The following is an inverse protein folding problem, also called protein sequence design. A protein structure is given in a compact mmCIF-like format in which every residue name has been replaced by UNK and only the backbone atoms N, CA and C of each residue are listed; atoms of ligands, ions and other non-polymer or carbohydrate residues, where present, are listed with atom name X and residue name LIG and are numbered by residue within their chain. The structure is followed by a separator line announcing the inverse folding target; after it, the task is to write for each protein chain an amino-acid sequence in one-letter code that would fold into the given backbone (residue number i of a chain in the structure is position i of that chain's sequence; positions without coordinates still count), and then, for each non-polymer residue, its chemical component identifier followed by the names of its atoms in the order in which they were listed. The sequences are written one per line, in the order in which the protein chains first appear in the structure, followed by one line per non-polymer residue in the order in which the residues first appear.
data_IF_281436963111
#
_entry.id   IF_281436963111
#
_cell.length_a   1.000
_cell.length_b   1.000
_cell.length_c   1.000
_cell.angle_alpha   90.00
_cell.angle_beta   90.00
_cell.angle_gamma   90.00
#
_symmetry.space_group_name_H-M   'P 1'
#
loop_
_entity.id
_entity.type
_entity.pdbx_description
1 polymer ?
#
# COMPACT_ATOMS: atom_id res chain seq x y z
N UNK A 1 9.81 -16.48 12.03
CA UNK A 1 10.50 -16.18 13.87
C UNK A 1 10.76 -14.51 13.91
N UNK A 2 10.20 -14.07 14.72
CA UNK A 2 10.14 -12.58 15.41
C UNK A 2 10.90 -12.35 16.76
N UNK A 3 11.87 -11.95 16.80
CA UNK A 3 12.55 -11.53 17.95
C UNK A 3 12.54 -10.38 18.93
N UNK A 4 10.92 -10.06 18.93
CA UNK A 4 10.76 -9.08 19.86
C UNK A 4 9.10 -9.31 20.73
N UNK A 5 9.13 -10.49 21.13
CA UNK A 5 8.16 -10.53 22.21
C UNK A 5 7.17 -10.47 21.41
N UNK A 6 6.18 -10.18 20.27
CA UNK A 6 5.31 -9.98 20.15
C UNK A 6 4.76 -10.90 18.93
N UNK A 7 3.51 -11.57 19.38
CA UNK A 7 2.73 -12.49 19.05
C UNK A 7 2.12 -11.65 17.43
N UNK A 8 2.82 -12.21 16.02
CA UNK A 8 2.24 -11.32 15.07
C UNK A 8 1.06 -11.97 14.78
N UNK A 9 -0.17 -10.69 15.07
CA UNK A 9 -1.46 -11.23 14.52
C UNK A 9 -1.73 -10.90 12.88
N UNK A 10 -3.23 -11.58 12.58
CA UNK A 10 -3.59 -11.75 11.26
C UNK A 10 -3.70 -10.17 10.82
N UNK A 11 -2.83 -9.31 10.15
CA UNK A 11 -2.41 -8.03 9.43
C UNK A 11 -3.64 -7.86 8.19
N UNK A 12 -4.39 -9.03 7.83
CA UNK A 12 -5.18 -9.12 6.45
C UNK A 12 -4.36 -8.78 5.27
N UNK A 13 -4.76 -8.16 4.66
CA UNK A 13 -4.44 -8.19 3.36
C UNK A 13 -3.28 -6.71 3.25
N UNK A 14 -2.45 -6.67 4.51
CA UNK A 14 -1.62 -5.20 4.95
C UNK A 14 -0.58 -6.20 4.04
N UNK A 15 0.65 -5.27 3.81
CA UNK A 15 2.05 -5.60 3.87
C UNK A 15 2.77 -5.17 5.40
N UNK A 16 3.84 -5.41 5.84
CA UNK A 16 4.44 -4.96 7.22
C UNK A 16 5.53 -4.36 6.88
N UNK A 17 5.86 -4.00 5.39
CA UNK A 17 7.58 -3.48 5.74
C UNK A 17 6.75 -2.52 3.97
N UNK A 18 5.82 -2.89 3.35
CA UNK A 18 5.83 -1.92 1.95
C UNK A 18 3.46 -0.96 1.87
N UNK A 19 3.70 0.05 1.52
CA UNK A 19 2.55 0.41 1.58
C UNK A 19 2.88 1.15 0.46
N UNK A 20 1.72 1.84 -0.10
CA UNK A 20 0.17 0.76 -0.55
C UNK A 20 0.81 -0.73 -0.90
N UNK A 21 0.27 -1.42 -0.13
CA UNK A 21 0.77 -3.18 -0.47
C UNK A 21 -0.45 -3.91 0.30
N UNK A 22 -1.72 -3.77 -0.60
CA UNK A 22 -2.79 -4.59 -0.36
C UNK A 22 -4.35 -4.72 -1.47
N UNK A 23 -5.10 -5.33 -0.75
CA UNK A 23 -6.32 -5.70 -1.81
C UNK A 23 -7.23 -4.35 -1.32
N UNK A 24 -7.81 -3.53 -2.61
CA UNK A 24 -8.74 -2.40 -2.20
C UNK A 24 -9.90 -2.40 -3.19
N UNK A 25 -11.27 -2.26 -2.91
CA UNK A 25 -12.48 -2.38 -2.91
C UNK A 25 -12.36 -2.01 -4.26
N UNK A 26 -13.73 -1.72 -5.25
CA UNK A 26 -13.62 -1.53 -6.50
C UNK A 26 -15.10 -0.81 -6.76
N UNK A 27 -15.18 0.26 -7.42
CA UNK A 27 -16.64 0.45 -7.80
C UNK A 27 -17.31 -1.04 -8.85
N UNK A 28 -18.54 -1.40 -8.13
CA UNK A 28 -19.10 -3.11 -8.80
C UNK A 28 -19.02 -3.87 -7.49
N UNK A 29 -19.79 -5.24 -8.24
CA UNK A 29 -20.10 -6.26 -7.15
C UNK A 29 -18.63 -6.74 -7.22
N UNK A 30 -18.33 -7.45 -6.06
CA UNK A 30 -17.51 -8.15 -5.91
C UNK A 30 -15.87 -7.65 -7.05
N UNK A 31 -16.14 -6.53 -6.98
CA UNK A 31 -14.87 -5.66 -8.03
C UNK A 31 -13.51 -5.71 -6.83
N UNK A 32 -12.35 -5.68 -7.12
CA UNK A 32 -11.16 -6.12 -5.95
C UNK A 32 -10.17 -5.61 -6.61
N UNK A 33 -9.48 -4.52 -6.31
CA UNK A 33 -7.81 -4.30 -6.89
C UNK A 33 -6.80 -4.82 -6.08
N UNK A 34 -6.06 -5.22 -6.61
CA UNK A 34 -4.77 -5.67 -6.02
C UNK A 34 -3.17 -4.64 -5.94
N UNK A 35 -3.16 -3.77 -5.23
CA UNK A 35 -2.02 -3.10 -5.29
C UNK A 35 -0.67 -3.47 -4.42
N UNK A 36 0.41 -3.63 -5.37
CA UNK A 36 1.52 -3.86 -4.61
C UNK A 36 2.98 -2.99 -5.03
N UNK A 37 3.18 -1.77 -4.03
CA UNK A 37 4.40 -0.78 -4.39
C UNK A 37 4.91 -0.91 -3.37
N UNK A 38 6.61 -1.62 -3.84
CA UNK A 38 7.62 -1.69 -3.05
C UNK A 38 8.63 -0.65 -3.25
N UNK A 39 8.97 0.31 -3.89
CA UNK A 39 9.44 1.34 -4.03
C UNK A 39 8.58 2.85 -4.63
N UNK A 40 10.05 4.10 -4.29
CA UNK A 40 9.10 4.90 -4.18
C UNK A 40 9.17 5.59 -5.56
N UNK A 41 9.42 4.78 -6.57
CA UNK A 41 9.18 5.03 -8.13
C UNK A 41 7.99 4.45 -8.45
N UNK A 42 7.40 3.19 -7.88
CA UNK A 42 6.45 2.81 -7.97
C UNK A 42 4.73 3.36 -7.28
N UNK A 43 5.34 3.85 -6.09
CA UNK A 43 4.85 5.17 -5.68
C UNK A 43 4.33 6.54 -6.12
N UNK A 44 5.53 6.83 -6.78
CA UNK A 44 5.25 8.19 -7.61
C UNK A 44 4.27 8.01 -8.98
N UNK A 45 4.67 6.77 -9.86
CA UNK A 45 3.72 6.56 -10.78
C UNK A 45 2.26 5.93 -10.06
N UNK A 46 2.29 5.55 -9.08
CA UNK A 46 0.94 5.18 -8.92
C UNK A 46 0.13 6.72 -8.13
N UNK A 47 0.67 8.07 -7.64
CA UNK A 47 0.56 9.02 -7.66
C UNK A 47 -0.20 9.79 -8.77
N UNK A 48 0.60 9.70 -9.71
CA UNK A 48 0.61 10.42 -11.42
C UNK A 48 -1.04 9.43 -11.67
N UNK A 49 -1.00 7.70 -11.88
CA UNK A 49 -1.58 6.99 -12.02
C UNK A 49 -3.28 7.53 -11.18
N UNK A 50 -3.48 7.88 -10.23
CA UNK A 50 -4.81 8.16 -10.06
C UNK A 50 -5.02 10.01 -9.41
N UNK A 51 -4.31 10.47 -10.22
CA UNK A 51 -4.27 11.94 -10.84
C UNK A 51 -4.18 12.86 -9.08
N UNK A 52 -3.33 12.15 -8.32
CA UNK A 52 -3.03 13.15 -7.11
C UNK A 52 -1.53 13.04 -7.01
N UNK A 53 -0.62 13.69 -7.91
CA UNK A 53 0.92 13.80 -7.53
C UNK A 53 1.31 14.47 -6.71
N UNK A 54 0.97 15.36 -6.06
CA UNK A 54 1.31 16.09 -5.00
C UNK A 54 1.67 15.14 -3.71
N UNK A 55 0.90 13.57 -3.30
CA UNK A 55 1.32 12.79 -2.48
C UNK A 55 2.76 12.13 -2.02
N UNK A 56 3.49 11.86 -3.78
CA UNK A 56 4.57 11.55 -3.79
C UNK A 56 5.64 12.71 -3.01
N UNK A 57 5.17 13.99 -2.47
CA UNK A 57 6.27 14.84 -2.59
C UNK A 57 5.43 15.41 -0.96
N UNK A 58 4.64 14.52 -0.16
CA UNK A 58 4.14 14.90 1.19
C UNK A 58 4.95 14.07 1.89
N UNK A 59 5.70 14.67 2.72
CA UNK A 59 6.62 14.27 4.12
C UNK A 59 6.18 13.25 5.43
N UNK A 60 4.99 13.23 4.83
CA UNK A 60 3.99 11.60 5.75
C UNK A 60 4.75 10.58 4.45
N UNK A 61 4.69 10.07 2.78
CA UNK A 61 5.26 9.29 2.61
C UNK A 61 6.46 9.92 1.98
N UNK A 62 7.14 10.87 1.14
CA UNK A 62 8.74 10.82 0.98
C UNK A 62 10.01 10.19 1.45
#
# INVERSE_FOLDING_TARGET
YTMNDRVQESIGNRHPQFAPHGVYPCLGDDAWLAIAVKSDKQFRSLCEAIEHPTLANDLRYS
#
